data_IF_661864761461
#
_entry.id   IF_661864761461
#
_cell.length_a   1.000
_cell.length_b   1.000
_cell.length_c   1.000
_cell.angle_alpha   90.00
_cell.angle_beta   90.00
_cell.angle_gamma   90.00
#
_symmetry.space_group_name_H-M   'P 1'
#
loop_
_entity.id
_entity.type
_entity.pdbx_description
1 polymer ?
#
# COMPACT_ATOMS: atom_id res chain seq x y z
N UNK A 1 13.24 29.54 17.54
CA UNK A 1 12.70 29.09 16.40
C UNK A 1 12.81 27.59 16.70
N UNK A 2 14.32 27.30 16.59
CA UNK A 2 14.67 25.18 16.62
C UNK A 2 14.43 24.75 17.47
N UNK A 3 13.84 25.13 18.74
CA UNK A 3 14.02 24.12 20.09
C UNK A 3 12.53 23.68 19.80
N UNK A 4 11.41 24.57 19.60
CA UNK A 4 9.74 24.02 19.07
C UNK A 4 10.03 23.13 18.37
N UNK A 5 11.25 23.43 17.20
CA UNK A 5 11.05 22.54 15.79
C UNK A 5 11.40 21.31 16.20
N UNK A 6 13.04 21.25 17.04
CA UNK A 6 12.95 20.01 17.23
C UNK A 6 12.72 18.85 18.21
N UNK A 7 11.56 19.75 19.45
CA UNK A 7 10.78 19.24 20.09
C UNK A 7 9.70 18.30 19.02
N UNK A 8 8.76 19.33 18.15
CA UNK A 8 7.99 18.63 17.25
C UNK A 8 8.30 17.43 16.31
N UNK A 9 9.91 17.63 16.22
CA UNK A 9 10.36 16.47 15.18
C UNK A 9 10.44 15.14 16.04
N UNK A 10 10.98 15.22 17.24
CA UNK A 10 10.97 13.89 18.40
C UNK A 10 10.02 13.86 18.72
N UNK A 11 8.88 15.03 18.99
CA UNK A 11 7.18 13.76 18.98
C UNK A 11 7.02 13.00 17.72
N UNK A 12 6.94 13.70 16.72
CA UNK A 12 6.46 12.56 15.26
C UNK A 12 7.68 12.09 14.85
N UNK A 13 8.78 11.59 15.26
CA UNK A 13 9.87 10.75 14.84
C UNK A 13 10.01 9.48 14.62
N UNK A 14 8.43 8.73 15.21
CA UNK A 14 8.46 7.41 14.66
C UNK A 14 7.09 7.24 13.61
N UNK A 15 6.76 8.27 13.11
CA UNK A 15 5.45 8.48 11.72
C UNK A 15 6.95 8.85 11.07
N UNK A 16 7.55 9.84 11.01
CA UNK A 16 8.85 9.94 10.27
C UNK A 16 9.64 8.73 9.98
N UNK A 17 10.06 8.14 10.53
CA UNK A 17 10.89 6.80 10.35
C UNK A 17 9.42 6.01 9.93
N UNK A 18 8.74 6.06 9.83
CA UNK A 18 7.36 4.78 9.09
C UNK A 18 7.71 5.36 7.72
N UNK A 19 7.33 7.00 7.41
CA UNK A 19 7.54 7.05 6.14
C UNK A 19 8.66 6.98 5.57
N UNK A 20 10.04 7.38 6.18
CA UNK A 20 10.98 7.16 5.70
C UNK A 20 11.46 5.43 4.97
N UNK A 21 11.11 4.84 5.68
CA UNK A 21 11.11 2.94 5.45
C UNK A 21 10.07 2.88 4.33
N UNK A 22 9.23 3.24 4.09
CA UNK A 22 7.93 2.59 3.14
C UNK A 22 8.70 3.49 2.06
N UNK A 23 9.26 4.59 2.22
CA UNK A 23 9.54 5.29 1.26
C UNK A 23 10.91 4.42 0.12
N UNK A 24 12.02 4.40 1.44
CA UNK A 24 13.54 3.44 0.93
C UNK A 24 12.44 2.06 0.47
N UNK A 25 11.94 1.25 0.77
CA UNK A 25 11.31 0.14 0.79
C UNK A 25 10.70 0.35 -0.97
N UNK A 26 10.30 1.80 -1.20
CA UNK A 26 9.18 1.57 -2.34
C UNK A 26 10.32 2.14 -3.80
N UNK A 27 10.97 2.84 -3.25
CA UNK A 27 12.04 3.30 -4.35
C UNK A 27 13.12 2.13 -4.63
N UNK A 28 13.33 1.66 -3.75
CA UNK A 28 14.36 0.14 -4.10
C UNK A 28 13.71 -0.43 -4.88
N UNK A 29 12.23 -1.23 -4.53
CA UNK A 29 12.07 -1.95 -5.44
C UNK A 29 11.59 -1.11 -6.92
N UNK A 30 11.39 0.26 -6.99
CA UNK A 30 10.67 0.69 -8.33
C UNK A 30 12.61 0.78 -9.40
N UNK A 31 13.75 0.64 -8.44
CA UNK A 31 14.43 0.92 -9.35
C UNK A 31 14.96 -0.29 -9.20
N UNK A 32 15.10 -1.13 -8.35
CA UNK A 32 15.84 -2.60 -8.60
C UNK A 32 14.89 -3.45 -9.98
N UNK A 33 13.65 -3.24 -10.23
CA UNK A 33 12.81 -3.48 -11.41
C UNK A 33 12.74 -2.71 -12.46
N UNK A 34 12.77 -1.62 -12.01
CA UNK A 34 13.21 -0.57 -13.14
C UNK A 34 14.34 -0.67 -13.95
N UNK A 35 15.68 -1.02 -13.44
CA UNK A 35 17.08 -1.42 -13.72
C UNK A 35 16.87 -2.69 -14.70
N UNK A 36 16.44 -3.66 -14.27
CA UNK A 36 15.72 -5.08 -14.95
C UNK A 36 15.06 -4.83 -16.34
N UNK A 37 14.38 -4.15 -16.54
CA UNK A 37 13.85 -3.79 -17.45
C UNK A 37 14.35 -2.96 -18.39
N UNK A 38 14.95 -1.97 -18.13
CA UNK A 38 16.14 -1.03 -19.00
C UNK A 38 16.92 -1.76 -19.63
N UNK A 39 17.42 -2.57 -18.58
CA UNK A 39 18.17 -3.82 -19.23
C UNK A 39 17.94 -5.02 -20.73
N UNK A 40 16.45 -5.83 -20.08
CA UNK A 40 15.72 -6.00 -21.38
C UNK A 40 15.48 -5.31 -22.20
N UNK A 41 14.83 -4.06 -22.25
CA UNK A 41 14.87 -3.22 -23.75
C UNK A 41 16.46 -3.22 -24.34
N UNK A 42 17.26 -2.74 -23.55
CA UNK A 42 19.27 -2.76 -24.12
C UNK A 42 18.63 -4.13 -25.12
N UNK A 43 18.77 -5.24 -24.48
CA UNK A 43 19.71 -6.85 -24.48
C UNK A 43 18.38 -7.15 -25.70
N UNK A 44 16.93 -6.54 -25.87
CA UNK A 44 16.34 -6.83 -26.96
C UNK A 44 16.83 -5.61 -28.11
N UNK A 45 16.84 -3.97 -28.35
CA UNK A 45 17.83 -3.90 -28.94
C UNK A 45 19.12 -4.45 -29.96
N UNK A 46 19.78 -4.84 -28.75
CA UNK A 46 21.09 -5.55 -29.42
C UNK A 46 20.90 -6.72 -29.36
N UNK A 47 19.84 -7.89 -29.94
CA UNK A 47 19.88 -8.91 -29.47
C UNK A 47 20.83 -9.66 -30.21
N UNK A 48 20.86 -8.85 -31.98
CA UNK A 48 22.11 -9.62 -33.08
C UNK A 48 23.57 -9.79 -32.28
N UNK A 49 23.88 -8.56 -31.51
CA UNK A 49 25.04 -8.56 -31.14
C UNK A 49 25.62 -9.33 -30.16
N UNK A 50 24.48 -9.57 -29.61
CA UNK A 50 24.33 -10.39 -27.99
C UNK A 50 24.04 -11.85 -27.94
N UNK A 51 23.86 -12.04 -29.37
CA UNK A 51 23.84 -13.77 -29.92
C UNK A 51 22.56 -13.92 -28.75
N UNK A 52 21.40 -13.15 -28.18
CA UNK A 52 20.63 -13.86 -27.57
C UNK A 52 18.91 -14.22 -28.77
N UNK A 53 18.64 -15.95 -28.39
CA UNK A 53 17.82 -16.81 -28.91
C UNK A 53 16.49 -15.96 -28.34
N UNK A 54 15.84 -15.70 -27.13
CA UNK A 54 14.72 -14.68 -26.85
C UNK A 54 14.68 -13.88 -25.63
N UNK A 55 15.42 -12.40 -26.93
CA UNK A 55 15.15 -11.20 -25.88
C UNK A 55 13.83 -10.67 -25.57
N UNK A 56 12.97 -11.23 -26.33
CA UNK A 56 11.29 -11.61 -25.90
C UNK A 56 11.11 -11.51 -24.78
N UNK A 57 11.33 -12.96 -24.06
CA UNK A 57 10.98 -13.34 -23.21
C UNK A 57 11.26 -12.67 -21.89
N UNK A 58 12.50 -12.09 -21.12
CA UNK A 58 12.63 -11.11 -20.46
C UNK A 58 12.55 -9.96 -20.41
N UNK A 59 12.06 -9.61 -21.66
CA UNK A 59 11.34 -8.08 -21.88
C UNK A 59 9.91 -7.86 -21.17
N UNK A 60 8.96 -8.66 -22.02
CA UNK A 60 7.60 -9.32 -21.49
C UNK A 60 7.25 -9.48 -20.19
N UNK A 61 8.06 -10.53 -19.54
CA UNK A 61 7.86 -10.88 -18.27
C UNK A 61 8.77 -9.14 -17.27
N UNK A 62 9.82 -8.61 -17.42
CA UNK A 62 10.25 -7.46 -16.50
C UNK A 62 8.79 -6.04 -17.12
N UNK A 63 8.24 -6.23 -17.87
CA UNK A 63 7.11 -5.08 -18.37
C UNK A 63 6.41 -5.20 -17.57
N UNK A 64 5.59 -6.50 -17.62
CA UNK A 64 4.89 -6.84 -16.47
C UNK A 64 4.85 -6.89 -15.05
N UNK A 65 5.83 -7.19 -14.92
CA UNK A 65 5.76 -6.83 -13.03
C UNK A 65 6.71 -5.46 -12.59
N UNK A 66 6.97 -4.60 -13.57
CA UNK A 66 7.57 -3.28 -13.67
C UNK A 66 6.23 -2.55 -13.52
N UNK A 67 5.47 -2.53 -14.03
CA UNK A 67 3.91 -2.29 -14.07
C UNK A 67 2.80 -2.19 -12.90
N UNK A 68 3.16 -3.57 -12.36
CA UNK A 68 2.46 -3.61 -11.00
C UNK A 68 3.52 -2.97 -9.85
N UNK A 69 4.83 -3.00 -9.60
CA UNK A 69 5.58 -3.25 -8.83
C UNK A 69 5.64 -1.32 -8.74
N UNK A 70 6.16 -0.67 -9.85
CA UNK A 70 5.34 0.51 -9.89
C UNK A 70 3.94 1.37 -9.62
N UNK A 71 2.91 0.56 -9.56
CA UNK A 71 1.87 1.29 -9.70
C UNK A 71 1.66 0.84 -7.96
N UNK A 72 1.95 -0.48 -7.22
CA UNK A 72 1.63 -0.61 -5.73
C UNK A 72 2.72 0.34 -5.24
N UNK A 73 3.90 0.67 -5.70
CA UNK A 73 4.66 1.37 -5.36
C UNK A 73 4.19 2.69 -4.52
N UNK A 74 3.75 3.47 -6.06
CA UNK A 74 3.42 5.01 -6.04
C UNK A 74 1.93 4.71 -5.03
N UNK A 75 1.08 3.89 -5.41
CA UNK A 75 0.11 3.99 -4.44
C UNK A 75 0.62 3.95 -2.83
N UNK A 76 1.04 3.23 -2.66
CA UNK A 76 1.97 3.28 -1.43
C UNK A 76 2.33 4.37 -0.63
N UNK A 77 3.23 5.17 -1.61
CA UNK A 77 3.90 6.02 -1.16
C UNK A 77 2.76 7.26 -0.69
N UNK A 78 2.06 7.62 -2.01
CA UNK A 78 0.31 8.48 -1.41
C UNK A 78 0.00 8.47 -0.26
N UNK A 79 -0.03 6.73 -0.37
CA UNK A 79 -1.36 6.65 0.93
C UNK A 79 -0.05 6.92 2.19
N UNK A 80 0.54 6.59 2.45
CA UNK A 80 1.50 7.15 3.74
C UNK A 80 1.78 8.18 3.93
N UNK A 81 1.97 9.19 2.63
CA UNK A 81 2.03 11.00 2.73
C UNK A 81 0.82 11.18 3.09
N UNK A 82 -0.45 10.77 2.50
CA UNK A 82 -1.60 11.16 3.41
C UNK A 82 -2.08 10.82 4.64
N UNK A 83 -2.17 9.57 5.02
CA UNK A 83 -1.57 9.03 6.57
C UNK A 83 -0.94 10.08 7.54
N UNK A 84 0.18 9.66 6.81
CA UNK A 84 1.49 11.16 7.77
C UNK A 84 0.73 12.53 8.16
N UNK A 85 0.00 12.74 7.51
CA UNK A 85 -0.46 14.15 7.07
C UNK A 85 -1.70 13.72 7.63
N UNK A 86 -2.77 13.21 8.37
CA UNK A 86 -3.71 12.98 8.68
C UNK A 86 -3.16 12.79 9.84
N UNK A 87 -2.18 12.20 10.37
CA UNK A 87 -2.00 11.66 11.68
C UNK A 87 -1.44 12.93 12.85
N UNK A 88 -0.72 13.90 11.59
CA UNK A 88 0.40 15.43 12.30
C UNK A 88 -0.98 16.27 12.20
N UNK A 89 -2.48 16.34 11.70
CA UNK A 89 -3.16 17.13 11.61
C UNK A 89 -3.42 17.93 12.76
N UNK A 90 -3.80 17.55 14.09
CA UNK A 90 -4.01 18.25 15.44
C UNK A 90 -2.47 18.91 15.58
N UNK A 91 -1.47 18.79 15.68
CA UNK A 91 0.12 19.39 15.44
C UNK A 91 -0.07 20.71 14.64
N UNK A 92 -0.92 20.28 13.32
CA UNK A 92 -0.63 21.37 12.20
C UNK A 92 -1.70 22.92 13.10
N UNK A 93 -2.76 22.41 13.67
CA UNK A 93 -3.90 23.03 14.28
C UNK A 93 -3.06 24.11 15.32
N UNK A 94 -2.43 23.09 15.76
CA UNK A 94 -1.58 24.09 16.91
C UNK A 94 -0.79 24.71 16.22
N UNK A 95 0.18 25.08 15.23
CA UNK A 95 1.04 25.26 15.21
C UNK A 95 0.03 26.65 14.20
N UNK A 96 -1.19 26.71 13.65
CA UNK A 96 -2.00 27.69 12.84
C UNK A 96 -2.60 28.34 14.11
N UNK A 97 -2.94 28.00 15.29
CA UNK A 97 -3.11 28.80 16.08
C UNK A 97 -2.13 30.19 16.86
N UNK A 98 -0.76 29.22 16.86
CA UNK A 98 0.34 30.09 17.18
C UNK A 98 0.90 31.52 16.13
N UNK A 99 -0.23 31.15 15.22
CA UNK A 99 -0.21 32.18 13.75
C UNK A 99 0.86 31.50 12.54
N UNK A 100 1.31 30.26 12.40
CA UNK A 100 1.84 29.98 11.31
C UNK A 100 0.75 29.87 9.97
N UNK A 101 1.20 30.92 9.29
CA UNK A 101 0.77 30.36 7.96
C UNK A 101 0.45 29.32 6.97
N UNK A 102 -0.61 29.31 6.07
CA UNK A 102 -0.21 27.96 5.44
C UNK A 102 0.65 27.56 4.47
N UNK A 103 1.10 28.59 3.53
CA UNK A 103 2.33 28.04 2.96
C UNK A 103 3.63 27.96 3.67
N UNK A 104 3.89 28.67 4.85
CA UNK A 104 5.38 28.02 5.23
C UNK A 104 5.07 26.45 6.25
N UNK A 105 3.75 26.09 6.39
CA UNK A 105 3.29 24.49 7.26
C UNK A 105 3.80 23.63 5.27
N UNK A 106 2.87 24.30 4.45
CA UNK A 106 3.36 23.68 3.37
C UNK A 106 5.10 23.53 3.07
N UNK A 107 5.41 24.35 2.70
CA UNK A 107 6.91 24.70 2.89
C UNK A 107 7.58 23.92 3.57
N UNK A 108 7.64 23.43 4.72
CA UNK A 108 7.92 22.96 5.99
C UNK A 108 7.87 21.18 5.28
N UNK A 109 6.36 21.19 5.17
CA UNK A 109 6.44 19.17 4.86
C UNK A 109 6.66 18.76 3.43
N UNK A 110 7.41 19.69 2.75
CA UNK A 110 8.07 19.74 1.07
C UNK A 110 9.47 19.10 1.25
N UNK A 111 10.13 20.15 2.13
CA UNK A 111 11.00 19.97 2.61
C UNK A 111 11.42 18.83 3.54
N UNK A 112 10.62 18.23 4.43
CA UNK A 112 10.52 17.32 5.23
C UNK A 112 11.06 15.83 4.12
N UNK A 113 9.70 15.93 3.35
CA UNK A 113 9.37 14.78 2.71
C UNK A 113 11.03 14.63 1.19
N UNK A 114 10.96 15.82 0.65
CA UNK A 114 12.48 16.35 -0.05
C UNK A 114 13.30 15.45 0.71
N UNK A 115 13.98 15.87 1.91
CA UNK A 115 14.80 15.41 2.94
C UNK A 115 14.52 13.30 2.94
N UNK A 116 13.51 13.09 3.21
CA UNK A 116 13.27 11.42 3.31
C UNK A 116 13.66 10.84 1.68
N UNK A 117 12.96 11.43 1.10
CA UNK A 117 13.06 10.92 -0.30
C UNK A 117 14.55 10.93 -0.85
N UNK A 118 15.52 11.67 -0.31
CA UNK A 118 16.83 12.12 -1.19
C UNK A 118 17.44 11.14 -0.07
N UNK A 119 17.29 10.70 1.17
CA UNK A 119 17.60 9.77 1.63
C UNK A 119 17.57 8.23 1.03
N UNK A 120 16.48 8.14 0.56
CA UNK A 120 15.53 6.57 0.15
C UNK A 120 16.24 6.61 -1.29
N UNK A 121 16.57 7.37 -2.25
CA UNK A 121 17.24 7.28 -3.95
C UNK A 121 18.63 7.01 -3.05
N UNK A 122 19.07 7.77 -2.69
CA UNK A 122 20.69 7.40 -1.99
C UNK A 122 20.92 5.78 -1.84
N UNK A 123 20.20 5.45 -0.61
CA UNK A 123 19.50 3.83 -0.21
C UNK A 123 19.30 2.86 -1.78
N UNK A 124 18.57 3.14 -2.39
CA UNK A 124 18.07 2.59 -3.24
C UNK A 124 18.80 2.28 -4.64
N UNK A 125 19.76 3.46 -5.02
CA UNK A 125 21.12 3.29 -5.76
C UNK A 125 21.93 2.65 -5.61
N UNK A 126 22.47 2.48 -3.99
CA UNK A 126 23.74 1.37 -3.44
C UNK A 126 22.90 0.15 -3.65
N UNK A 127 21.77 0.07 -3.48
CA UNK A 127 21.19 -1.87 -2.95
C UNK A 127 20.56 -2.38 -4.50
N UNK A 128 19.88 -1.70 -5.22
CA UNK A 128 18.89 -2.25 -6.32
C UNK A 128 20.18 -3.02 -7.46
N UNK A 129 21.66 -2.61 -7.28
CA UNK A 129 22.35 -3.77 -8.60
C UNK A 129 22.89 -4.95 -7.89
N UNK A 130 23.38 -5.22 -6.43
CA UNK A 130 23.42 -6.50 -6.06
C UNK A 130 21.89 -7.11 -5.59
N UNK A 131 20.54 -6.55 -5.17
CA UNK A 131 19.42 -7.50 -5.30
C UNK A 131 18.91 -7.69 -7.17
N UNK A 132 19.52 -6.85 -8.22
CA UNK A 132 18.45 -7.54 -9.25
C UNK A 132 19.52 -8.42 -10.02
N UNK A 133 20.84 -8.30 -9.00
CA UNK A 133 21.78 -9.52 -9.63
C UNK A 133 21.18 -10.78 -9.03
N UNK A 134 20.75 -11.01 -7.56
CA UNK A 134 20.50 -11.60 -6.71
C UNK A 134 19.28 -12.71 -7.55
N UNK A 135 18.16 -11.62 -8.06
CA UNK A 135 16.68 -11.80 -8.66
C UNK A 135 17.61 -12.30 -9.81
N UNK A 136 18.06 -11.85 -10.75
CA UNK A 136 18.53 -12.44 -12.00
C UNK A 136 18.99 -13.86 -11.72
N UNK A 137 19.94 -14.22 -10.87
CA UNK A 137 20.61 -15.95 -10.22
C UNK A 137 19.37 -16.63 -10.10
N UNK A 138 18.48 -15.69 -9.45
CA UNK A 138 17.09 -16.59 -9.17
C UNK A 138 16.94 -17.44 -10.06
N UNK A 139 15.85 -16.29 -11.03
CA UNK A 139 15.49 -16.16 -12.47
C UNK A 139 16.46 -17.61 -13.16
N UNK A 140 17.56 -17.30 -13.42
CA UNK A 140 17.95 -18.18 -14.05
C UNK A 140 18.33 -19.10 -13.72
N UNK A 141 18.43 -19.69 -12.44
CA UNK A 141 18.26 -21.56 -11.82
C UNK A 141 17.32 -21.78 -11.79
N UNK A 142 15.82 -21.30 -12.15
CA UNK A 142 14.44 -21.40 -12.56
C UNK A 142 14.13 -21.70 -13.37
N UNK A 143 15.57 -21.06 -14.92
CA UNK A 143 14.99 -21.05 -16.38
C UNK A 143 14.02 -20.08 -16.70
N UNK A 144 13.92 -19.53 -16.03
CA UNK A 144 12.57 -18.40 -16.38
C UNK A 144 13.32 -17.41 -16.90
N UNK A 145 14.52 -17.03 -16.98
CA UNK A 145 15.64 -15.81 -18.41
C UNK A 145 16.40 -17.01 -18.91
N UNK A 146 16.73 -16.76 -19.88
CA UNK A 146 17.99 -17.39 -20.55
C UNK A 146 19.82 -17.34 -19.54
N UNK A 147 20.13 -17.94 -19.31
CA UNK A 147 20.85 -18.05 -18.53
C UNK A 147 22.35 -17.26 -19.28
N UNK A 148 22.25 -16.63 -20.11
CA UNK A 148 23.17 -15.97 -21.10
C UNK A 148 23.03 -14.50 -20.77
N UNK A 149 21.54 -14.09 -20.15
CA UNK A 149 21.56 -12.81 -19.81
C UNK A 149 21.88 -12.14 -18.72
N UNK A 150 22.66 -11.16 -19.13
CA UNK A 150 23.38 -9.86 -17.99
C UNK A 150 22.88 -9.04 -17.60
N UNK A 151 22.82 -8.29 -16.96
CA UNK A 151 22.96 -6.89 -16.32
C UNK A 151 24.43 -6.24 -17.16
N UNK A 152 23.94 -5.30 -18.36
CA UNK A 152 24.67 -4.59 -19.36
C UNK A 152 25.16 -3.10 -18.27
N UNK A 153 25.95 -2.37 -18.12
CA UNK A 153 26.64 -1.64 -18.13
C UNK A 153 25.50 -0.13 -18.56
N UNK A 154 24.36 -0.17 -19.29
CA UNK A 154 23.66 0.40 -19.70
C UNK A 154 22.63 1.08 -18.64
N UNK A 155 23.24 2.29 -18.08
CA UNK A 155 22.24 3.33 -17.16
C UNK A 155 20.84 3.62 -17.94
N UNK A 156 21.07 4.39 -19.08
CA UNK A 156 20.39 5.39 -19.71
C UNK A 156 18.94 5.26 -19.34
N UNK A 157 17.96 4.39 -19.35
CA UNK A 157 16.36 3.76 -18.97
C UNK A 157 16.62 4.16 -17.89
N UNK A 158 17.51 3.87 -17.16
CA UNK A 158 17.29 3.61 -15.59
C UNK A 158 16.99 4.86 -14.50
N UNK A 159 17.13 6.31 -15.49
CA UNK A 159 17.00 7.43 -14.98
C UNK A 159 15.78 7.94 -14.68
N UNK A 160 14.99 7.74 -15.96
CA UNK A 160 13.58 7.54 -15.96
C UNK A 160 12.77 7.76 -15.11
N UNK A 161 13.32 5.99 -14.58
CA UNK A 161 12.25 5.60 -13.37
C UNK A 161 12.99 6.46 -11.98
N UNK A 162 13.87 6.66 -11.54
CA UNK A 162 14.54 7.70 -10.97
C UNK A 162 13.79 8.97 -10.93
N UNK A 163 13.77 9.47 -11.75
CA UNK A 163 12.84 11.04 -12.39
C UNK A 163 11.28 10.96 -11.99
N UNK A 164 10.66 9.94 -12.40
CA UNK A 164 9.63 9.50 -12.43
C UNK A 164 9.07 9.29 -10.81
N UNK A 165 9.82 8.74 -10.20
CA UNK A 165 9.78 8.39 -8.48
C UNK A 165 9.98 9.80 -7.84
N UNK A 166 10.78 10.95 -8.04
CA UNK A 166 10.97 12.58 -7.97
C UNK A 166 9.83 13.01 -7.99
N UNK A 167 9.32 13.02 -9.07
CA UNK A 167 7.64 13.76 -9.41
C UNK A 167 6.91 13.17 -8.94
N UNK A 168 6.53 11.91 -9.10
CA UNK A 168 4.94 11.38 -8.31
C UNK A 168 5.62 11.54 -6.96
N UNK A 169 6.65 11.15 -5.86
CA UNK A 169 6.52 11.67 -4.68
C UNK A 169 6.33 13.01 -4.16
N UNK A 170 6.86 14.00 -5.49
CA UNK A 170 6.75 15.49 -5.20
C UNK A 170 5.12 15.99 -5.52
N UNK A 171 4.06 15.28 -6.33
CA UNK A 171 3.12 15.44 -7.07
C UNK A 171 2.28 14.80 -5.68
N UNK A 172 2.21 13.50 -5.21
CA UNK A 172 1.90 13.08 -3.72
C UNK A 172 1.64 13.95 -2.67
N UNK A 173 2.75 14.72 -2.35
CA UNK A 173 2.99 15.81 -1.36
C UNK A 173 2.39 16.60 -1.27
N UNK A 174 2.32 17.33 -2.84
CA UNK A 174 1.52 18.82 -3.21
C UNK A 174 0.06 18.22 -2.75
N UNK A 175 -0.58 16.89 -3.53
CA UNK A 175 -2.21 16.50 -3.20
C UNK A 175 -2.36 16.50 -1.98
N UNK A 176 -1.42 15.50 -0.66
CA UNK A 176 -1.86 15.30 0.32
C UNK A 176 -2.12 16.85 0.98
N UNK A 177 -0.79 18.06 0.94
CA UNK A 177 -1.29 18.98 1.29
C UNK A 177 -1.84 20.61 1.25
N UNK A 178 -2.46 19.96 -0.25
CA UNK A 178 -3.84 20.86 -0.19
C UNK A 178 -5.27 21.01 0.63
N UNK A 179 -4.63 19.40 1.48
CA UNK A 179 -6.00 19.49 2.40
C UNK A 179 -6.25 20.37 3.54
N UNK A 180 -4.34 20.79 3.82
CA UNK A 180 -4.15 21.93 4.89
C UNK A 180 -4.75 23.22 5.13
N UNK A 181 -5.13 23.45 4.13
CA UNK A 181 -5.66 25.11 3.96
C UNK A 181 -7.02 25.09 4.63
N UNK A 182 -8.01 24.15 4.55
CA UNK A 182 -8.75 24.16 5.42
C UNK A 182 -8.77 23.78 6.91
N UNK A 183 -7.61 23.95 7.66
CA UNK A 183 -7.46 23.64 9.13
C UNK A 183 -7.61 24.77 9.72
N UNK A 184 -7.71 26.37 8.75
CA UNK A 184 -7.56 27.46 9.77
C UNK A 184 -8.31 28.17 10.48
N UNK A 185 -9.37 27.60 10.39
CA UNK A 185 -10.56 28.33 11.40
C UNK A 185 -11.67 27.38 12.01
N UNK A 186 -11.05 27.29 13.30
CA UNK A 186 -12.43 26.19 14.51
C UNK A 186 -13.46 25.86 13.85
N UNK A 187 -12.94 25.11 12.78
CA UNK A 187 -14.05 24.61 11.63
C UNK A 187 -14.63 23.30 12.05
N UNK A 188 -15.89 23.54 12.94
CA UNK A 188 -16.98 22.43 12.65
C UNK A 188 -16.74 21.95 11.39
N UNK A 189 -17.12 20.03 11.87
CA UNK A 189 -16.86 19.38 10.19
C UNK A 189 -17.75 19.97 9.41
N UNK A 190 -17.14 21.18 8.54
CA UNK A 190 -17.88 21.34 7.18
C UNK A 190 -18.50 20.46 6.25
N UNK A 191 -19.66 20.12 6.73
CA UNK A 191 -20.73 18.91 5.65
C UNK A 191 -19.50 19.07 4.04
N UNK A 192 -19.30 17.96 3.76
CA UNK A 192 -18.92 17.74 2.39
C UNK A 192 -19.85 18.24 1.64
N UNK A 193 -19.70 19.24 0.16
CA UNK A 193 -20.18 19.90 -0.22
C UNK A 193 -20.83 18.85 -1.60
N UNK A 194 -22.26 19.03 -1.57
CA UNK A 194 -23.01 17.70 -2.23
C UNK A 194 -22.57 17.58 -3.51
N UNK A 195 -22.16 18.92 -4.83
CA UNK A 195 -21.26 18.76 -5.91
C UNK A 195 -20.27 17.91 -5.52
N UNK A 196 -18.34 17.87 -4.66
CA UNK A 196 -17.78 17.08 -4.66
C UNK A 196 -18.17 15.83 -4.00
N UNK A 197 -19.40 15.66 -3.67
CA UNK A 197 -19.63 14.33 -2.88
C UNK A 197 -20.42 13.50 -4.32
N UNK A 198 -20.77 14.64 -5.31
CA UNK A 198 -21.46 13.47 -6.49
C UNK A 198 -20.62 13.34 -6.94
N UNK A 199 -19.43 13.99 -7.66
CA UNK A 199 -18.42 14.07 -8.50
C UNK A 199 -18.12 12.70 -7.91
N UNK A 200 -17.44 12.29 -6.89
CA UNK A 200 -16.98 11.32 -6.47
C UNK A 200 -17.70 10.29 -6.31
N UNK A 201 -18.57 9.83 -6.45
CA UNK A 201 -20.02 8.99 -7.06
C UNK A 201 -19.69 8.42 -8.69
N UNK A 202 -19.83 9.92 -8.87
CA UNK A 202 -19.37 9.96 -10.79
C UNK A 202 -18.64 8.75 -11.07
N UNK A 203 -17.09 9.43 -10.50
CA UNK A 203 -15.92 8.80 -11.06
C UNK A 203 -15.92 7.46 -10.39
N UNK A 204 -16.35 7.61 -8.92
CA UNK A 204 -16.45 6.15 -8.80
C UNK A 204 -17.00 5.09 -9.68
N UNK A 205 -18.25 5.34 -9.79
CA UNK A 205 -19.24 4.52 -10.86
C UNK A 205 -18.34 4.19 -12.28
N UNK A 206 -18.03 5.28 -12.71
CA UNK A 206 -17.43 5.17 -13.98
C UNK A 206 -15.81 4.07 -13.97
N UNK A 207 -15.21 4.27 -12.88
CA UNK A 207 -13.96 3.34 -12.74
C UNK A 207 -14.90 1.88 -12.48
N UNK A 208 -15.96 1.46 -11.57
CA UNK A 208 -16.55 0.47 -11.23
C UNK A 208 -17.41 -0.23 -12.86
N UNK A 209 -17.63 0.92 -13.63
CA UNK A 209 -18.60 0.41 -14.91
C UNK A 209 -17.27 -0.03 -15.68
N UNK A 210 -16.10 0.18 -15.81
CA UNK A 210 -14.69 -0.02 -16.86
C UNK A 210 -14.36 -1.14 -16.57
N UNK A 211 -14.30 -1.74 -15.01
CA UNK A 211 -14.29 -2.82 -14.77
C UNK A 211 -14.59 -3.71 -14.86
N UNK A 212 -16.38 -3.79 -14.61
CA UNK A 212 -17.48 -4.32 -15.15
C UNK A 212 -17.71 -4.81 -16.30
N UNK A 213 -17.13 -3.52 -17.39
CA UNK A 213 -17.19 -3.64 -18.59
C UNK A 213 -16.24 -5.15 -19.26
N UNK A 214 -14.91 -4.64 -18.81
CA UNK A 214 -13.73 -5.09 -19.13
C UNK A 214 -14.22 -6.63 -18.69
N UNK A 215 -14.25 -7.16 -17.54
CA UNK A 215 -14.76 -8.77 -16.98
C UNK A 215 -15.90 -9.61 -17.66
N UNK A 216 -16.77 -8.64 -17.92
CA UNK A 216 -18.16 -8.93 -18.54
C UNK A 216 -17.55 -9.63 -19.90
N UNK A 217 -16.70 -9.39 -20.60
CA UNK A 217 -16.58 -9.19 -22.03
C UNK A 217 -15.56 -10.47 -21.74
N UNK A 218 -15.89 -11.79 -22.03
CA UNK A 218 -15.06 -13.66 -22.38
C UNK A 218 -14.11 -13.07 -23.27
N UNK A 219 -14.75 -12.53 -23.95
CA UNK A 219 -13.76 -12.95 -25.22
C UNK A 219 -12.37 -12.22 -25.22
N UNK A 220 -12.74 -10.86 -24.44
CA UNK A 220 -11.12 -10.12 -24.29
C UNK A 220 -10.80 -10.68 -23.32
N UNK A 221 -11.29 -11.16 -22.57
CA UNK A 221 -10.23 -12.07 -20.92
C UNK A 221 -9.78 -13.06 -21.34
N UNK A 222 -10.20 -13.81 -22.62
CA UNK A 222 -8.73 -14.85 -22.77
C UNK A 222 -7.86 -14.54 -23.42
N UNK A 223 -6.64 -15.85 -23.22
CA UNK A 223 -5.60 -15.77 -23.66
C UNK A 223 -4.59 -14.44 -22.66
N UNK A 224 -3.22 -14.65 -23.01
CA UNK A 224 -2.51 -13.34 -22.86
C UNK A 224 -3.20 -12.34 -22.48
N UNK A 225 -3.89 -11.35 -23.35
CA UNK A 225 -4.50 -9.90 -23.44
C UNK A 225 -5.58 -9.95 -22.37
N UNK A 226 -6.11 -10.91 -22.08
CA UNK A 226 -7.40 -10.88 -20.96
C UNK A 226 -6.00 -10.32 -19.49
N UNK A 227 -4.82 -11.43 -19.61
CA UNK A 227 -4.53 -11.19 -18.15
C UNK A 227 -3.83 -9.88 -18.55
N UNK A 228 -3.20 -8.96 -19.71
CA UNK A 228 -2.73 -7.60 -19.30
C UNK A 228 -3.72 -6.93 -19.14
N UNK A 229 -5.29 -7.13 -19.30
CA UNK A 229 -6.36 -6.07 -19.06
C UNK A 229 -6.36 -6.23 -17.66
N UNK A 230 -5.90 -7.19 -16.86
CA UNK A 230 -6.59 -7.42 -15.31
C UNK A 230 -5.87 -6.42 -14.52
N UNK A 231 -4.82 -5.98 -14.76
CA UNK A 231 -3.93 -4.81 -14.32
C UNK A 231 -4.95 -3.71 -14.63
N UNK A 232 -5.17 -3.68 -15.49
CA UNK A 232 -5.72 -2.21 -15.63
C UNK A 232 -7.31 -2.59 -15.31
N UNK A 233 -7.73 -3.64 -15.23
CA UNK A 233 -9.45 -4.20 -14.17
C UNK A 233 -9.20 -3.74 -12.53
N UNK A 234 -7.75 -4.37 -12.18
CA UNK A 234 -7.38 -3.87 -10.57
C UNK A 234 -6.98 -3.08 -10.39
N UNK A 235 -6.26 -1.77 -11.05
CA UNK A 235 -6.04 -0.55 -11.13
C UNK A 235 -7.48 0.53 -11.00
N UNK A 236 -8.19 0.35 -11.78
CA UNK A 236 -9.59 0.97 -12.08
C UNK A 236 -10.56 0.45 -10.79
N UNK A 237 -10.57 -0.43 -10.40
CA UNK A 237 -11.24 -1.23 -8.54
C UNK A 237 -10.96 -0.24 -7.68
N UNK A 238 -9.24 -0.92 -7.55
CA UNK A 238 -8.89 0.01 -6.51
C UNK A 238 -8.89 1.45 -6.28
N UNK A 239 -8.88 1.94 -7.58
CA UNK A 239 -9.06 3.51 -7.46
C UNK A 239 -10.91 3.96 -7.24
N UNK A 240 -11.64 3.17 -8.39
CA UNK A 240 -12.94 2.98 -7.50
C UNK A 240 -13.35 2.96 -5.76
N UNK A 241 -12.51 1.71 -5.42
CA UNK A 241 -12.98 1.75 -3.91
C UNK A 241 -12.15 2.88 -3.51
N UNK A 242 -11.31 3.11 -3.49
CA UNK A 242 -10.88 4.01 -2.59
C UNK A 242 -11.29 5.65 -2.63
N UNK A 243 -12.03 5.88 -3.36
CA UNK A 243 -13.64 7.26 -4.15
C UNK A 243 -14.12 6.98 -3.11
N UNK A 244 -15.27 5.51 -2.69
CA UNK A 244 -16.16 5.37 -2.37
C UNK A 244 -16.39 4.41 -1.04
N UNK A 245 -15.28 3.54 -1.37
CA UNK A 245 -15.23 2.45 0.01
C UNK A 245 -14.85 3.25 1.17
N UNK A 246 -14.46 4.22 1.53
CA UNK A 246 -14.53 4.74 2.91
C UNK A 246 -16.03 5.12 3.38
N UNK A 247 -16.97 5.54 2.61
CA UNK A 247 -18.34 6.23 3.34
C UNK A 247 -19.18 5.04 3.55
N UNK A 248 -19.09 3.86 2.17
CA UNK A 248 -19.42 2.54 2.42
C UNK A 248 -18.55 1.75 4.40
N UNK A 249 -17.81 1.59 3.96
CA UNK A 249 -17.15 0.97 5.35
C UNK A 249 -17.79 1.87 7.00
N UNK A 250 -17.70 3.24 7.19
CA UNK A 250 -18.87 4.17 7.94
C UNK A 250 -19.78 3.57 8.09
N UNK A 251 -20.68 3.24 6.72
CA UNK A 251 -22.08 3.11 6.74
C UNK A 251 -22.14 1.88 7.61
N UNK A 252 -21.78 0.74 7.26
CA UNK A 252 -21.42 -0.23 8.06
C UNK A 252 -20.72 -0.59 9.63
N UNK A 253 -19.99 -0.01 9.79
CA UNK A 253 -19.58 0.84 11.07
C UNK A 253 -21.22 1.51 12.20
N UNK A 254 -21.31 2.08 11.69
CA UNK A 254 -22.69 2.85 12.33
C UNK A 254 -23.83 1.59 12.28
N UNK A 255 -24.29 1.08 11.55
CA UNK A 255 -25.07 0.36 11.37
C UNK A 255 -24.32 -0.94 12.51
N UNK A 256 -23.37 -1.48 12.51
CA UNK A 256 -22.88 -2.27 13.64
C UNK A 256 -23.34 -1.37 15.25
N UNK A 257 -22.70 -0.57 15.26
CA UNK A 257 -22.90 0.24 16.16
C UNK A 257 -24.36 0.55 16.72
N UNK A 258 -25.39 0.84 16.33
CA UNK A 258 -26.99 0.72 15.85
C UNK A 258 -27.33 -0.09 17.00
N UNK A 259 -26.82 -1.55 16.74
CA UNK A 259 -26.93 -2.89 17.32
C UNK A 259 -26.43 -2.99 18.61
N UNK A 260 -25.18 -2.27 19.33
CA UNK A 260 -24.39 -2.54 19.82
C UNK A 260 -25.15 -1.92 21.45
N UNK A 261 -25.17 -3.39 22.43
CA UNK A 261 -25.38 -2.70 23.82
C UNK A 261 -24.50 -2.77 24.78
N UNK A 262 -23.44 -3.20 24.27
CA UNK A 262 -22.37 -3.22 25.12
C UNK A 262 -21.65 -1.93 24.95
N UNK A 263 -21.03 -1.00 26.29
CA UNK A 263 -20.25 -0.03 26.39
C UNK A 263 -19.24 -0.11 25.54
N UNK A 264 -18.26 -1.23 26.10
CA UNK A 264 -16.69 -1.59 25.48
C UNK A 264 -16.96 -1.24 23.86
N UNK A 265 -18.28 -2.21 23.14
CA UNK A 265 -17.81 -1.98 22.11
C UNK A 265 -18.40 -1.27 21.13
N UNK A 266 -19.17 -0.13 21.93
CA UNK A 266 -19.49 1.22 21.24
C UNK A 266 -18.23 2.02 21.61
N UNK A 267 -17.40 2.19 22.19
CA UNK A 267 -15.99 2.84 22.74
C UNK A 267 -15.11 2.48 21.12
N UNK A 268 -15.16 1.34 21.04
CA UNK A 268 -14.21 0.88 20.12
C UNK A 268 -14.73 1.19 18.98
N UNK A 269 -16.27 0.82 18.17
CA UNK A 269 -16.77 1.21 17.25
C UNK A 269 -16.77 3.06 16.71
N UNK A 270 -16.91 3.48 17.87
CA UNK A 270 -16.83 5.10 17.46
C UNK A 270 -15.41 5.52 17.69
N UNK A 271 -14.41 4.85 18.29
CA UNK A 271 -13.01 5.42 18.18
C UNK A 271 -12.76 4.77 16.52
N UNK A 272 -13.14 3.77 16.05
CA UNK A 272 -12.88 3.38 14.41
C UNK A 272 -13.67 4.23 13.81
N UNK A 273 -14.74 4.72 14.17
CA UNK A 273 -15.60 5.92 12.84
C UNK A 273 -14.55 7.17 12.86
N UNK A 274 -14.37 7.60 13.96
CA UNK A 274 -13.88 8.43 14.21
C UNK A 274 -12.37 8.61 13.45
N UNK A 275 -11.87 7.78 13.35
CA UNK A 275 -10.65 6.89 13.04
C UNK A 275 -10.37 6.82 11.46
N UNK A 276 -11.72 6.26 10.78
CA UNK A 276 -12.04 6.06 9.44
C UNK A 276 -11.41 6.29 8.52
N UNK A 277 -10.99 7.59 8.59
CA UNK A 277 -10.08 8.15 7.69
C UNK A 277 -8.70 7.62 7.49
N UNK A 278 -7.92 7.21 8.37
CA UNK A 278 -6.36 6.85 8.97
C UNK A 278 -6.80 5.33 8.64
N UNK A 279 -7.62 4.60 8.79
CA UNK A 279 -7.85 2.53 8.55
C UNK A 279 -8.12 2.54 7.67
N UNK A 280 -9.11 3.23 6.66
CA UNK A 280 -9.57 2.86 5.55
C UNK A 280 -8.46 3.26 4.67
N UNK A 281 -7.06 4.31 4.53
CA UNK A 281 -6.09 4.06 4.01
C UNK A 281 -5.15 2.26 4.35
N UNK A 282 -5.06 2.04 5.27
CA UNK A 282 -4.70 0.43 5.78
C UNK A 282 -5.79 -0.36 4.37
N UNK A 283 -6.95 -0.09 4.50
CA UNK A 283 -7.38 -1.54 4.28
C UNK A 283 -7.44 -1.32 2.68
N UNK A 284 -7.21 -0.24 1.75
CA UNK A 284 -7.00 0.13 0.64
C UNK A 284 -5.46 -0.54 -0.01
N UNK A 285 -4.67 -0.60 1.10
CA UNK A 285 -3.25 -0.73 1.04
C UNK A 285 -3.29 -2.68 0.86
N UNK A 286 -3.78 -3.14 1.97
CA UNK A 286 -4.07 -4.69 1.84
C UNK A 286 -4.50 -5.00 0.88
N UNK A 287 -5.63 -4.01 0.61
CA UNK A 287 -6.76 -4.81 -0.91
C UNK A 287 -5.68 -4.74 -2.04
N UNK A 288 -4.95 -3.51 -2.36
CA UNK A 288 -4.11 -3.45 -3.05
C UNK A 288 -3.19 -4.39 -3.83
N UNK A 289 -2.92 -5.24 -2.63
CA UNK A 289 -1.63 -5.67 -2.29
C UNK A 289 -2.27 -7.16 -2.20
N UNK A 290 -3.22 -7.60 -1.99
CA UNK A 290 -4.32 -8.97 -2.79
C UNK A 290 -4.42 -9.03 -3.59
N UNK A 291 -5.11 -8.22 -4.09
CA UNK A 291 -5.22 -7.85 -5.97
C UNK A 291 -4.08 -7.85 -6.95
N UNK A 292 -2.59 -7.50 -6.61
CA UNK A 292 -1.80 -7.61 -7.35
C UNK A 292 -1.02 -8.67 -6.95
N UNK A 293 -0.66 -9.66 -5.61
CA UNK A 293 -0.82 -10.75 -5.93
C UNK A 293 -1.40 -11.95 -6.58
N UNK A 294 -2.97 -11.88 -6.58
CA UNK A 294 -3.40 -12.48 -7.48
C UNK A 294 -2.89 -12.69 -8.76
N UNK A 295 -3.10 -10.99 -9.53
CA UNK A 295 -2.64 -10.87 -10.43
C UNK A 295 -1.25 -11.54 -11.17
N UNK A 296 -0.43 -11.44 -9.97
CA UNK A 296 0.79 -12.66 -10.78
C UNK A 296 0.96 -14.39 -10.56
N UNK A 297 -0.12 -14.53 -9.46
CA UNK A 297 -0.57 -15.94 -9.37
C UNK A 297 -1.11 -16.11 -10.96
N UNK A 298 -2.12 -15.20 -11.27
CA UNK A 298 -2.71 -15.41 -12.57
C UNK A 298 -1.85 -15.72 -13.94
N UNK A 299 -1.46 -14.96 -14.06
CA UNK A 299 -0.76 -14.94 -15.02
C UNK A 299 0.31 -16.12 -15.05
N UNK A 300 0.79 -16.16 -14.01
CA UNK A 300 2.02 -17.70 -14.09
C UNK A 300 0.69 -18.53 -14.29
N UNK A 301 -0.61 -18.85 -13.82
CA UNK A 301 -1.54 -20.40 -14.13
C UNK A 301 -1.64 -20.02 -15.68
N UNK A 302 -2.00 -19.09 -16.32
CA UNK A 302 -1.96 -19.23 -17.38
C UNK A 302 -0.92 -19.57 -18.10
N UNK A 303 0.35 -19.28 -18.19
CA UNK A 303 1.74 -19.33 -18.66
C UNK A 303 2.05 -20.81 -18.36
N UNK A 304 1.58 -21.62 -17.39
CA UNK A 304 1.93 -22.88 -17.22
C UNK A 304 1.01 -23.98 -18.18
N UNK A 305 -0.10 -23.86 -18.36
CA UNK A 305 -1.20 -24.43 -19.18
C UNK A 305 -0.35 -24.62 -20.51
N UNK A 306 -0.11 -22.84 -21.49
CA UNK A 306 0.38 -22.97 -22.63
C UNK A 306 1.53 -23.91 -23.05
N UNK A 307 2.48 -23.85 -22.06
CA UNK A 307 3.40 -25.05 -21.87
C UNK A 307 3.95 -26.14 -22.11
N UNK A 308 2.68 -26.97 -21.74
CA UNK A 308 2.96 -28.26 -20.40
C UNK A 308 4.27 -28.44 -19.61
N UNK A 309 5.33 -27.34 -19.38
CA UNK A 309 6.14 -27.05 -18.81
C UNK A 309 6.18 -27.09 -17.03
N UNK A 310 5.74 -28.03 -16.19
CA UNK A 310 5.90 -27.82 -14.72
C UNK A 310 7.30 -27.05 -14.08
N UNK A 311 7.81 -27.01 -14.79
CA UNK A 311 9.38 -26.46 -14.45
C UNK A 311 9.52 -24.86 -14.23
N UNK A 312 8.68 -23.67 -14.99
CA UNK A 312 8.56 -22.76 -14.79
C UNK A 312 7.82 -21.95 -13.51
N UNK A 313 7.36 -22.82 -12.55
CA UNK A 313 6.97 -22.26 -11.29
C UNK A 313 7.56 -21.55 -10.11
N UNK A 314 8.63 -21.62 -10.38
CA UNK A 314 9.82 -21.33 -9.09
C UNK A 314 9.55 -19.66 -9.14
N UNK A 315 9.76 -18.95 -10.30
CA UNK A 315 10.19 -18.10 -10.16
C UNK A 315 9.13 -16.79 -10.02
N UNK A 316 7.64 -17.72 -9.91
CA UNK A 316 6.63 -16.45 -9.76
C UNK A 316 6.70 -16.68 -8.33
N UNK A 317 7.02 -17.74 -7.48
CA UNK A 317 6.52 -17.55 -5.85
C UNK A 317 7.69 -16.46 -5.51
N UNK A 318 9.27 -15.99 -6.16
CA UNK A 318 10.16 -14.69 -5.50
C UNK A 318 9.12 -13.75 -5.14
N UNK A 319 8.36 -13.62 -6.98
CA UNK A 319 8.09 -12.32 -6.75
C UNK A 319 6.37 -12.51 -5.88
N UNK A 320 5.74 -12.82 -5.62
CA UNK A 320 4.72 -13.79 -4.84
C UNK A 320 5.15 -13.38 -3.12
N UNK A 321 6.51 -13.76 -2.51
CA UNK A 321 6.87 -13.57 -1.55
C UNK A 321 7.82 -12.12 -1.42
N UNK A 322 8.33 -11.40 -2.45
CA UNK A 322 8.35 -10.10 -2.41
C UNK A 322 7.61 -9.11 -2.51
N UNK A 323 6.45 -9.47 -3.21
CA UNK A 323 5.24 -8.73 -3.09
C UNK A 323 4.39 -8.87 -1.65
N UNK A 324 4.34 -10.12 -0.99
CA UNK A 324 3.99 -10.21 0.30
C UNK A 324 4.37 -9.65 1.55
N UNK A 325 6.21 -9.82 1.13
CA UNK A 325 6.68 -9.41 2.43
C UNK A 325 6.87 -7.56 2.10
N UNK A 326 6.83 -6.99 1.07
CA UNK A 326 6.57 -5.54 0.59
C UNK A 326 5.38 -4.98 1.00
N UNK A 327 4.15 -5.63 1.18
CA UNK A 327 2.82 -5.32 1.73
C UNK A 327 2.56 -5.85 2.88
N UNK A 328 3.08 -6.61 3.85
CA UNK A 328 3.66 -7.08 5.10
C UNK A 328 4.53 -5.89 5.44
N UNK A 329 5.28 -5.07 5.30
CA UNK A 329 6.29 -4.45 5.85
C UNK A 329 5.50 -2.70 5.65
N UNK A 330 4.59 -2.50 5.12
CA UNK A 330 3.79 -1.33 4.44
C UNK A 330 3.27 -1.37 4.84
N UNK A 331 1.83 -2.75 5.54
CA UNK A 331 1.17 -2.75 6.41
C UNK A 331 1.20 -2.63 7.49
N UNK A 332 2.14 -3.26 8.31
CA UNK A 332 2.59 -2.99 9.67
C UNK A 332 3.34 -1.76 9.84
N UNK A 333 4.14 -1.16 9.18
CA UNK A 333 4.51 0.22 9.27
C UNK A 333 3.40 1.19 9.63
N UNK A 334 2.36 1.37 8.56
CA UNK A 334 1.37 2.29 9.12
C UNK A 334 0.20 1.84 9.71
N UNK A 335 0.14 0.29 10.94
CA UNK A 335 -0.67 0.35 11.73
C UNK A 335 0.24 1.01 12.76
N UNK A 336 1.79 0.70 13.10
CA UNK A 336 2.51 1.16 13.90
C UNK A 336 2.02 2.76 14.01
N UNK A 337 2.25 3.74 12.75
CA UNK A 337 1.97 4.54 12.71
C UNK A 337 0.75 5.19 12.89
N UNK A 338 -0.30 4.32 13.08
CA UNK A 338 -1.90 4.48 13.20
C UNK A 338 -1.71 4.32 14.69
N UNK A 339 -1.55 3.40 15.84
CA UNK A 339 -1.16 3.22 17.53
C UNK A 339 -0.46 4.36 17.88
N UNK A 340 0.63 4.74 17.12
CA UNK A 340 1.07 5.88 17.64
C UNK A 340 0.57 7.18 17.51
N UNK A 341 -0.28 7.59 16.72
CA UNK A 341 -0.74 8.63 17.06
C UNK A 341 -2.23 8.57 17.76
N UNK A 342 -2.71 7.39 18.29
CA UNK A 342 -3.32 6.98 19.44
C UNK A 342 -3.34 7.42 21.20
N UNK A 343 -1.78 7.59 21.02
CA UNK A 343 -0.93 7.88 22.47
C UNK A 343 -1.67 9.02 23.48
N UNK A 344 -2.06 10.32 22.16
CA UNK A 344 -2.76 11.25 23.02
C UNK A 344 -4.44 10.75 24.03
N UNK A 345 -4.79 10.02 22.67
CA UNK A 345 -6.16 9.79 23.31
C UNK A 345 -6.30 8.36 25.13
N UNK A 346 -4.95 7.75 24.68
CA UNK A 346 -4.81 6.42 25.87
C UNK A 346 -4.55 7.49 27.29
N UNK A 347 -3.59 8.57 27.21
CA UNK A 347 -3.73 9.74 27.84
C UNK A 347 -4.63 10.12 28.63
N UNK A 348 -5.80 10.42 28.05
CA UNK A 348 -7.14 11.46 28.28
C UNK A 348 -7.94 9.74 29.12
N UNK A 349 -7.94 8.86 28.47
CA UNK A 349 -8.41 7.65 29.04
C UNK A 349 -7.78 7.44 30.60
N UNK A 350 -6.43 7.53 30.77
CA UNK A 350 -6.00 7.21 31.49
C UNK A 350 -6.71 8.24 32.93
N UNK A 351 -6.26 9.48 32.57
CA UNK A 351 -6.30 10.70 33.66
C UNK A 351 -8.00 10.41 34.00
N UNK A 352 -8.89 9.70 33.04
CA UNK A 352 -10.38 9.68 33.68
C UNK A 352 -10.77 8.53 34.82
N UNK A 353 -9.58 7.86 34.66
CA UNK A 353 -9.29 6.74 35.98
C UNK A 353 -8.73 4.96 35.22
N UNK A 354 -8.95 5.26 33.55
CA UNK A 354 -8.61 3.63 33.25
C UNK A 354 -7.12 3.09 33.86
N UNK A 355 -7.43 1.96 34.48
CA UNK A 355 -6.29 1.24 34.88
C UNK A 355 -5.52 1.06 33.35
N UNK A 356 -3.82 0.74 33.78
CA UNK A 356 -2.77 0.12 33.13
C UNK A 356 -3.53 -0.97 31.90
N UNK A 357 -3.66 -1.83 32.69
CA UNK A 357 -4.47 -3.68 32.13
C UNK A 357 -5.58 -2.94 31.23
N UNK A 358 -6.57 -2.13 31.23
CA UNK A 358 -7.44 -1.88 30.46
C UNK A 358 -7.40 -0.97 29.80
N UNK A 359 -6.21 -0.11 29.57
CA UNK A 359 -5.47 0.63 28.63
C UNK A 359 -4.84 -0.54 27.42
N UNK A 360 -4.35 -1.01 27.64
CA UNK A 360 -3.85 -2.17 27.28
C UNK A 360 -4.23 -3.04 26.56
N UNK A 361 -5.24 -3.36 27.14
CA UNK A 361 -6.57 -4.39 26.56
C UNK A 361 -7.26 -3.90 25.42
N UNK A 362 -8.05 -2.68 25.49
CA UNK A 362 -8.40 -1.70 24.73
C UNK A 362 -7.46 -1.53 22.99
N UNK A 363 -6.25 -1.01 23.43
CA UNK A 363 -5.12 -1.33 22.00
C UNK A 363 -5.19 -2.70 21.53
N UNK A 364 -5.17 -3.83 22.02
CA UNK A 364 -5.04 -4.85 21.58
C UNK A 364 -6.14 -5.35 21.02
N UNK A 365 -7.31 -5.17 21.35
CA UNK A 365 -8.68 -5.24 21.06
C UNK A 365 -8.55 -4.28 19.72
N UNK A 366 -8.38 -3.13 19.88
CA UNK A 366 -8.37 -2.19 18.59
C UNK A 366 -7.85 -2.42 17.20
N UNK A 367 -6.28 -3.26 17.76
CA UNK A 367 -5.58 -3.66 16.62
C UNK A 367 -6.22 -4.87 15.76
N UNK A 368 -7.02 -5.84 17.02
CA UNK A 368 -7.30 -7.29 16.02
C UNK A 368 -8.63 -6.47 15.20
N UNK A 369 -9.28 -5.86 16.13
CA UNK A 369 -10.35 -5.51 15.05
C UNK A 369 -10.03 -4.54 13.92
N UNK A 370 -8.91 -3.77 13.71
CA UNK A 370 -8.79 -3.17 12.52
C UNK A 370 -7.62 -3.89 11.56
N UNK A 371 -7.36 -5.10 11.94
CA UNK A 371 -6.54 -6.54 11.05
C UNK A 371 -7.94 -7.30 10.95
N UNK A 372 -9.13 -7.54 11.65
CA UNK A 372 -9.93 -8.00 11.18
C UNK A 372 -10.96 -8.04 10.05
N UNK A 373 -11.23 -6.53 10.31
CA UNK A 373 -12.23 -5.34 9.35
C UNK A 373 -10.91 -5.67 8.15
N UNK A 374 -9.54 -5.15 8.33
CA UNK A 374 -9.15 -5.29 6.92
C UNK A 374 -8.67 -6.61 6.22
N UNK A 375 -8.89 -7.88 7.00
CA UNK A 375 -9.11 -9.17 6.12
C UNK A 375 -10.10 -9.19 5.78
N UNK A 376 -11.30 -9.09 6.46
CA UNK A 376 -12.87 -9.66 5.89
C UNK A 376 -13.23 -8.47 4.82
N UNK A 377 -12.16 -7.18 4.55
CA UNK A 377 -12.78 -6.42 3.49
C UNK A 377 -11.83 -6.86 2.27
N UNK A 378 -10.63 -6.80 2.48
CA UNK A 378 -9.80 -7.28 1.16
C UNK A 378 -10.40 -8.67 1.23
N UNK A 379 -10.56 -9.87 1.17
CA UNK A 379 -10.96 -11.06 1.21
C UNK A 379 -12.25 -11.05 0.41
N UNK A 380 -13.46 -10.49 0.71
CA UNK A 380 -14.54 -10.11 0.30
C UNK A 380 -14.37 -9.59 -0.91
N UNK A 381 -13.45 -8.31 -1.02
CA UNK A 381 -13.36 -7.78 -2.35
C UNK A 381 -12.78 -8.79 -3.07
N UNK A 382 -12.04 -9.08 -3.22
CA UNK A 382 -11.15 -10.07 -3.70
C UNK A 382 -11.73 -11.55 -4.37
N UNK A 383 -12.45 -12.27 -3.17
CA UNK A 383 -13.46 -13.48 -3.80
C UNK A 383 -14.58 -13.00 -4.78
N UNK A 384 -14.87 -11.52 -4.58
CA UNK A 384 -16.17 -10.76 -5.56
C UNK A 384 -15.03 -10.84 -7.06
N UNK A 385 -13.85 -10.19 -6.94
CA UNK A 385 -13.34 -10.34 -8.11
C UNK A 385 -12.94 -10.84 -8.84
N UNK A 386 -12.74 -12.17 -8.07
CA UNK A 386 -12.70 -13.91 -8.73
C UNK A 386 -14.13 -13.80 -9.10
N UNK A 387 -14.61 -13.77 -8.65
CA UNK A 387 -16.60 -14.54 -8.72
C UNK A 387 -16.62 -13.89 -10.02
N UNK A 388 -16.30 -12.28 -10.47
CA UNK A 388 -16.80 -11.73 -11.30
C UNK A 388 -15.82 -12.50 -12.89
N UNK A 389 -14.44 -12.64 -11.79
CA UNK A 389 -13.81 -12.63 -13.38
C UNK A 389 -14.05 -14.00 -13.99
N UNK A 390 -13.92 -15.43 -13.27
CA UNK A 390 -14.23 -16.47 -13.51
C UNK A 390 -15.89 -17.34 -13.38
N UNK A 391 -16.69 -16.35 -12.79
CA UNK A 391 -18.08 -16.71 -12.80
C UNK A 391 -18.35 -16.70 -14.47
N UNK A 392 -18.02 -16.38 -15.32
CA UNK A 392 -18.22 -16.24 -17.01
C UNK A 392 -17.29 -17.30 -17.38
N UNK A 393 -16.40 -18.14 -17.27
CA UNK A 393 -16.05 -19.12 -17.37
C UNK A 393 -15.29 -20.58 -16.61
N UNK A 394 -16.97 -20.48 -17.08
CA UNK A 394 -17.29 -22.04 -15.56
C UNK A 394 -16.60 -23.29 -15.78
N UNK A 395 -15.06 -23.50 -16.28
CA UNK A 395 -14.80 -24.70 -16.59
C UNK A 395 -13.28 -24.90 -15.73
N UNK A 396 -13.02 -24.21 -14.59
CA UNK A 396 -11.84 -24.43 -13.68
C UNK A 396 -11.97 -24.90 -12.34
N UNK A 397 -12.57 -25.88 -11.93
CA UNK A 397 -12.62 -26.48 -10.13
C UNK A 397 -11.28 -26.41 -9.46
N UNK A 398 -9.99 -25.74 -10.34
CA UNK A 398 -8.37 -24.78 -9.66
C UNK A 398 -8.71 -24.34 -8.88
N UNK A 399 -10.27 -22.92 -9.01
CA UNK A 399 -9.94 -22.38 -8.28
C UNK A 399 -10.28 -22.07 -7.07
N UNK A 400 -10.83 -23.04 -6.30
CA UNK A 400 -10.98 -23.08 -5.00
C UNK A 400 -9.85 -23.66 -4.47
N UNK A 401 -8.86 -23.59 -4.57
CA UNK A 401 -7.62 -24.41 -4.15
C UNK A 401 -6.68 -23.31 -4.24
N UNK A 402 -7.05 -22.28 -5.40
CA UNK A 402 -6.16 -20.78 -5.50
C UNK A 402 -6.60 -19.77 -4.31
N UNK A 403 -8.06 -20.12 -4.30
CA UNK A 403 -8.61 -18.61 -3.05
C UNK A 403 -8.27 -19.14 -1.82
N UNK A 404 -8.07 -20.48 -1.55
CA UNK A 404 -7.55 -21.48 -0.41
C UNK A 404 -5.93 -20.68 -0.19
N UNK A 405 -5.00 -20.91 -0.85
CA UNK A 405 -3.69 -20.12 -0.69
C UNK A 405 -4.03 -18.97 -0.37
N UNK A 406 -4.31 -18.11 -1.44
CA UNK A 406 -4.46 -16.33 -1.33
C UNK A 406 -5.13 -16.28 0.08
N UNK A 407 -6.25 -16.64 0.54
CA UNK A 407 -6.88 -16.46 1.52
C UNK A 407 -5.90 -16.90 2.86
N UNK A 408 -5.19 -17.74 2.70
CA UNK A 408 -4.04 -18.54 3.76
C UNK A 408 -3.18 -17.30 4.29
N UNK A 409 -2.85 -16.92 2.68
CA UNK A 409 -1.40 -16.13 3.00
C UNK A 409 -1.78 -14.76 3.58
N UNK A 410 -2.71 -14.06 3.38
CA UNK A 410 -3.62 -13.13 3.80
C UNK A 410 -3.30 -13.10 5.30
N UNK A 411 -4.12 -14.05 5.88
CA UNK A 411 -4.67 -14.96 7.08
C UNK A 411 -2.64 -14.36 7.79
N UNK A 412 -2.11 -15.17 7.28
CA UNK A 412 -0.49 -15.31 7.83
C UNK A 412 0.11 -13.83 7.76
N UNK A 413 -0.07 -13.52 6.86
CA UNK A 413 0.34 -12.26 6.81
C UNK A 413 -0.40 -11.02 8.35
N UNK A 414 -1.61 -11.11 8.79
CA UNK A 414 -2.32 -10.30 9.34
C UNK A 414 -1.96 -11.23 10.38
N UNK A 415 -1.84 -12.15 10.93
CA UNK A 415 -0.99 -12.82 11.89
C UNK A 415 -0.05 -12.77 12.29
N UNK A 416 1.17 -11.98 11.45
CA UNK A 416 2.80 -11.84 11.77
C UNK A 416 2.28 -10.11 12.20
N UNK A 417 1.49 -9.51 11.20
CA UNK A 417 1.25 -8.21 11.53
C UNK A 417 0.54 -7.38 12.91
N UNK A 418 -0.06 -8.65 13.54
CA UNK A 418 -0.96 -8.76 14.39
C UNK A 418 0.50 -8.90 15.82
N UNK A 419 1.07 -9.82 15.44
CA UNK A 419 2.23 -9.93 16.77
C UNK A 419 3.06 -9.52 16.96
N UNK A 420 3.64 -8.44 15.08
CA UNK A 420 4.64 -7.63 15.11
C UNK A 420 3.95 -6.01 16.01
N UNK A 421 2.80 -6.12 16.14
CA UNK A 421 2.47 -4.43 16.70
C UNK A 421 2.10 -4.39 17.56
N UNK A 422 2.09 -5.84 18.32
CA UNK A 422 1.69 -5.74 19.90
C UNK A 422 2.65 -5.44 20.57
N UNK A 423 3.86 -5.81 20.78
CA UNK A 423 4.69 -5.66 21.62
C UNK A 423 5.35 -4.15 21.45
N UNK A 424 5.25 -3.26 20.13
CA UNK A 424 5.61 -2.43 19.64
C UNK A 424 4.48 -1.23 20.46
N UNK A 425 3.38 -1.42 20.58
CA UNK A 425 2.41 -1.02 21.48
C UNK A 425 2.71 -0.81 23.10
N UNK A 426 2.69 -2.04 23.37
CA UNK A 426 2.99 -2.49 25.21
C UNK A 426 4.66 -1.49 25.47
N UNK A 427 5.72 -1.91 24.72
CA UNK A 427 6.75 -0.79 24.70
C UNK A 427 6.22 0.48 24.78
N UNK A 428 5.65 1.44 23.88
CA UNK A 428 5.54 2.62 23.48
C UNK A 428 4.72 3.09 25.11
N UNK A 429 3.86 1.90 25.62
CA UNK A 429 2.85 2.88 26.69
C UNK A 429 3.64 2.77 27.48
N UNK A 430 4.62 1.48 28.25
CA UNK A 430 5.13 1.34 29.16
C UNK A 430 5.80 2.53 29.53
N UNK A 431 6.72 3.45 28.37
CA UNK A 431 7.36 4.43 28.63
C UNK A 431 6.58 5.78 29.10
N UNK A 432 5.42 5.78 28.75
CA UNK A 432 4.47 7.03 28.67
C UNK A 432 4.03 6.72 30.37
N UNK A 433 3.51 5.68 31.16
CA UNK A 433 3.38 5.67 32.10
C UNK A 433 4.40 6.06 33.32
N UNK A 434 5.87 5.29 33.12
CA UNK A 434 6.67 5.44 33.72
C UNK A 434 6.89 7.28 33.85
N UNK A 435 6.28 8.11 32.85
CA UNK A 435 6.67 9.60 33.18
C UNK A 435 5.49 10.18 34.24
N UNK A 436 4.59 9.45 35.07
CA UNK A 436 3.24 10.07 34.87
C UNK A 436 3.44 9.47 36.85
N UNK A 437 3.39 7.97 36.75
CA UNK A 437 4.55 7.87 38.26
C UNK A 437 5.50 8.32 38.91
#
# INVERSE_FOLDING_TARGET
MNNLFLSYFKKNIVISIGVLLTLILSTFLIFTFGLLLANSIYAYAYKDVLELTNPLGPLTFFNGIVGIIFFVSIFSIFSLITLSMSLRDSSFKLLRIIGISHTKLRVFIFFEIFIYMTIAILFSFFLNIPFANFILKELKNKQVIESNFKIYNEYSYHYIFVLATILITLLSTYFSTKRLRKIASVSFDIPESKKKRNLRIIFSSIFSLICIALLSNSYTMRGGLGLGLLIIVIINFVFAFSLIGKKLLCYFLKLFNKRSKSIYKTIVLESLIENINKIFVLINLLMAFSMFAYYIYSTYSFSAVEKNNSQNNRGIYILLIINSIFGLIVFTNTLVAFFTSQESNYKVIYKIGFSKKQIMFVIIITNFVITLISLFVSTLFFSIFIFCFYGFNASNFNLLKLFENIAIMNILILLVTTLLVIPFCIYNNKKLMHKYD
#
